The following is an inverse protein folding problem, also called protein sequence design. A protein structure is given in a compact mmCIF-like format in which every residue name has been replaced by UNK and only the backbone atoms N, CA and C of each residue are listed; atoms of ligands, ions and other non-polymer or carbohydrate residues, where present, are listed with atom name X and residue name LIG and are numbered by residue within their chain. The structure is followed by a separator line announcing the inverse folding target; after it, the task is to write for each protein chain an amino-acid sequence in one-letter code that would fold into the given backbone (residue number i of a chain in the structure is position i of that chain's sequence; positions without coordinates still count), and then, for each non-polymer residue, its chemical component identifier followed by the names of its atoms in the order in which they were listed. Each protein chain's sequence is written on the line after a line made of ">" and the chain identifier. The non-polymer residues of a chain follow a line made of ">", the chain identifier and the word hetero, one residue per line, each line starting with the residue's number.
data_IF_265293882485
#
_entry.id   IF_265293882485
#
_cell.length_a   1.000
_cell.length_b   1.000
_cell.length_c   1.000
_cell.angle_alpha   90.00
_cell.angle_beta   90.00
_cell.angle_gamma   90.00
#
_symmetry.space_group_name_H-M   'P 1'
#
loop_
_entity.id
_entity.type
_entity.pdbx_description
1 polymer ?
#
# COMPACT_ATOMS: atom_id res chain seq x y z
N UNK A 1 5.20 -32.82 -1.63
CA UNK A 1 4.48 -31.71 -1.81
C UNK A 1 4.00 -31.11 -0.75
N UNK A 2 4.73 -32.16 0.80
CA UNK A 2 3.88 -31.43 1.95
C UNK A 2 4.55 -29.58 2.41
N UNK A 3 6.17 -29.90 1.75
CA UNK A 3 6.54 -28.37 2.00
C UNK A 3 6.38 -27.28 1.88
N UNK A 4 5.53 -27.51 -0.03
CA UNK A 4 5.24 -26.34 -0.56
C UNK A 4 4.43 -25.25 -0.27
N UNK A 5 3.40 -25.86 0.76
CA UNK A 5 2.08 -25.28 1.67
C UNK A 5 3.03 -24.04 2.43
N UNK A 6 3.40 -25.13 3.28
CA UNK A 6 4.50 -23.85 4.29
C UNK A 6 5.15 -23.27 3.80
N UNK A 7 6.09 -22.96 2.98
CA UNK A 7 6.95 -22.44 2.05
C UNK A 7 5.94 -21.10 1.86
N UNK A 8 5.04 -21.26 1.06
CA UNK A 8 4.32 -19.90 0.27
C UNK A 8 3.59 -19.41 1.61
N UNK A 9 3.19 -19.96 2.62
CA UNK A 9 2.36 -19.68 4.22
C UNK A 9 4.08 -18.04 4.96
N UNK A 10 4.86 -18.94 4.90
CA UNK A 10 5.87 -18.31 5.78
C UNK A 10 6.28 -17.30 4.29
N UNK A 11 6.68 -17.22 3.43
CA UNK A 11 6.75 -16.13 2.33
C UNK A 11 5.61 -14.57 2.68
N UNK A 12 4.76 -15.10 2.47
CA UNK A 12 3.38 -14.60 2.67
C UNK A 12 3.36 -13.73 4.20
N UNK A 13 3.90 -14.54 5.19
CA UNK A 13 3.81 -13.86 6.50
C UNK A 13 5.34 -12.67 6.34
N UNK A 14 6.30 -12.86 5.79
CA UNK A 14 7.61 -12.52 5.84
C UNK A 14 7.27 -11.00 4.96
N UNK A 15 6.25 -11.48 4.06
CA UNK A 15 5.92 -9.67 3.54
C UNK A 15 5.12 -8.64 4.19
N UNK A 16 3.70 -9.14 5.22
CA UNK A 16 2.94 -9.11 5.85
C UNK A 16 4.07 -7.71 6.90
N UNK A 17 4.65 -8.58 7.81
CA UNK A 17 5.42 -7.61 8.56
C UNK A 17 6.26 -6.00 8.17
N UNK A 18 6.96 -6.01 7.01
CA UNK A 18 7.03 -5.01 6.61
C UNK A 18 6.65 -3.70 6.12
N UNK A 19 5.11 -4.58 5.84
CA UNK A 19 4.17 -3.64 5.45
C UNK A 19 3.77 -3.21 6.32
N UNK A 20 3.18 -3.89 7.50
CA UNK A 20 2.04 -3.57 9.02
C UNK A 20 3.46 -2.64 9.92
N UNK A 21 4.52 -2.89 9.27
CA UNK A 21 5.65 -2.09 10.24
C UNK A 21 5.66 -0.43 9.56
N UNK A 22 6.18 -0.81 8.29
CA UNK A 22 5.98 0.69 7.72
C UNK A 22 4.62 1.71 7.55
N UNK A 23 3.69 0.82 8.11
CA UNK A 23 2.19 1.61 8.06
C UNK A 23 2.04 2.31 9.21
N UNK A 24 2.68 1.39 10.34
CA UNK A 24 2.69 2.32 12.01
C UNK A 24 3.54 2.94 11.92
N UNK A 25 4.85 3.09 11.21
CA UNK A 25 5.30 4.22 11.28
C UNK A 25 5.11 5.46 10.46
N UNK A 26 4.53 4.88 9.49
CA UNK A 26 3.69 6.31 8.74
C UNK A 26 2.79 7.08 10.07
N UNK A 27 1.45 6.41 9.92
CA UNK A 27 0.79 6.75 11.12
C UNK A 27 0.95 7.35 12.28
N UNK A 28 2.07 7.04 12.90
CA UNK A 28 3.30 7.88 13.91
C UNK A 28 3.78 8.98 13.44
N UNK A 29 4.54 8.87 12.42
CA UNK A 29 4.95 10.27 11.63
C UNK A 29 3.94 11.38 11.08
N UNK A 30 2.70 11.49 10.78
CA UNK A 30 1.60 11.80 10.74
C UNK A 30 1.29 12.75 11.99
N UNK A 31 1.31 11.30 12.89
CA UNK A 31 0.51 12.18 14.08
C UNK A 31 1.77 12.93 15.18
N UNK A 32 3.08 13.00 14.85
CA UNK A 32 3.63 13.69 14.97
C UNK A 32 4.11 15.05 14.70
N UNK A 33 3.76 15.16 13.35
CA UNK A 33 3.95 15.96 12.16
C UNK A 33 3.09 16.73 13.06
N UNK A 34 1.64 16.08 12.75
CA UNK A 34 0.43 16.88 13.28
C UNK A 34 0.54 17.92 14.77
N UNK A 35 1.19 17.26 16.31
CA UNK A 35 1.05 17.67 16.93
C UNK A 35 2.35 18.93 16.87
N UNK A 36 3.28 19.13 16.38
CA UNK A 36 5.05 20.02 16.17
C UNK A 36 4.17 21.02 15.45
N UNK A 37 3.32 20.59 14.59
CA UNK A 37 3.09 21.97 13.44
C UNK A 37 1.93 22.89 14.65
N UNK A 38 1.72 22.78 15.36
CA UNK A 38 1.03 23.74 16.20
C UNK A 38 2.09 24.37 17.02
N UNK A 39 3.41 24.01 16.96
CA UNK A 39 3.98 24.51 18.07
C UNK A 39 5.22 25.54 17.73
N UNK A 40 5.38 25.30 16.16
CA UNK A 40 6.70 26.14 15.49
C UNK A 40 5.87 26.89 14.29
N UNK A 41 6.34 27.84 14.31
CA UNK A 41 5.77 29.41 13.39
C UNK A 41 7.08 29.64 12.19
N UNK A 42 7.76 28.94 12.20
CA UNK A 42 8.78 29.31 11.53
C UNK A 42 8.28 29.29 9.66
N UNK A 43 8.07 30.16 8.97
CA UNK A 43 8.08 29.96 7.71
C UNK A 43 8.52 28.69 7.01
N UNK A 44 9.66 28.92 7.15
CA UNK A 44 10.98 27.84 6.49
C UNK A 44 10.59 26.39 6.90
N UNK A 45 10.21 26.00 8.12
CA UNK A 45 9.73 24.72 8.44
C UNK A 45 8.42 24.49 7.76
N UNK A 46 7.93 25.26 7.92
CA UNK A 46 6.49 25.14 7.22
C UNK A 46 6.29 24.60 6.03
N UNK A 47 6.98 24.85 4.98
CA UNK A 47 7.16 24.74 3.70
C UNK A 47 8.15 22.96 3.80
N UNK A 48 8.76 23.36 4.85
CA UNK A 48 9.59 21.31 4.35
C UNK A 48 8.54 20.31 5.24
N UNK A 49 7.98 20.77 5.92
CA UNK A 49 6.75 19.87 6.70
C UNK A 49 5.76 19.95 5.63
N UNK A 50 5.34 20.45 4.91
CA UNK A 50 4.12 20.43 3.59
C UNK A 50 4.51 19.52 3.25
N UNK A 51 5.93 19.83 2.49
CA UNK A 51 6.17 18.92 1.26
C UNK A 51 6.81 17.47 2.12
N UNK A 52 6.90 17.40 3.49
CA UNK A 52 7.06 16.08 3.67
C UNK A 52 5.83 15.13 4.14
N UNK A 53 4.61 15.76 4.62
CA UNK A 53 3.99 15.20 4.35
C UNK A 53 3.19 15.11 3.33
N UNK A 54 3.19 16.02 2.31
CA UNK A 54 2.79 15.31 0.61
C UNK A 54 3.63 14.06 0.46
N UNK A 55 4.79 13.59 0.61
CA UNK A 55 5.33 12.36 0.37
C UNK A 55 4.83 11.36 1.20
N UNK A 56 4.29 11.58 2.67
CA UNK A 56 3.99 10.68 3.42
C UNK A 56 2.64 10.25 2.77
N UNK A 57 1.96 10.63 2.22
CA UNK A 57 0.66 10.91 2.01
C UNK A 57 0.66 9.67 0.53
N UNK A 58 1.47 10.27 -0.21
CA UNK A 58 1.49 9.36 -1.32
C UNK A 58 2.29 7.94 -0.90
N UNK A 59 3.15 7.68 0.26
CA UNK A 59 3.41 6.32 0.81
C UNK A 59 2.34 5.54 1.17
N UNK A 60 1.46 6.41 1.75
CA UNK A 60 0.04 5.80 2.33
C UNK A 60 -1.10 5.57 1.61
N UNK A 61 -1.17 6.24 0.41
CA UNK A 61 -2.03 5.20 -0.84
C UNK A 61 -1.33 4.27 -1.24
N UNK A 62 0.07 4.58 -1.97
CA UNK A 62 0.60 3.64 -2.29
C UNK A 62 0.57 1.78 -1.20
N UNK A 63 0.56 1.81 0.05
CA UNK A 63 0.57 1.02 1.14
C UNK A 63 -1.00 0.52 1.03
N UNK A 64 -1.72 1.51 1.02
CA UNK A 64 -3.45 0.91 0.54
C UNK A 64 -3.41 0.35 -0.25
N UNK A 65 -3.34 0.59 -1.41
CA UNK A 65 -3.56 -0.11 -2.75
C UNK A 65 -2.57 -1.21 -2.55
N UNK A 66 -1.27 -1.03 -1.99
CA UNK A 66 -0.88 -2.72 -1.94
C UNK A 66 -1.66 -3.82 -1.45
N UNK A 67 -2.34 -3.23 0.02
CA UNK A 67 -2.79 -4.22 1.29
C UNK A 67 -4.21 -4.25 0.01
N UNK A 68 -4.87 -3.32 -0.32
CA UNK A 68 -6.23 -4.12 -1.00
C UNK A 68 -6.17 -5.10 -1.88
N UNK A 69 -4.73 -4.79 -2.48
CA UNK A 69 -4.64 -5.96 -3.71
C UNK A 69 -4.12 -7.00 -3.19
N UNK A 70 -3.71 -7.59 -2.43
CA UNK A 70 -2.92 -8.40 -2.03
C UNK A 70 -4.28 -9.49 -0.98
N UNK A 71 -5.32 -8.74 -0.42
CA UNK A 71 -5.59 -9.26 0.35
C UNK A 71 -6.95 -10.16 0.13
N UNK A 72 -7.69 -9.95 -1.34
CA UNK A 72 -8.35 -11.20 -2.23
C UNK A 72 -7.10 -12.41 -1.95
N UNK A 73 -6.34 -12.41 -2.76
CA UNK A 73 -5.55 -13.46 -2.98
C UNK A 73 -4.81 -14.32 -1.61
N UNK A 74 -4.74 -13.18 -0.24
CA UNK A 74 -4.71 -14.30 1.44
C UNK A 74 -6.07 -14.49 1.11
N UNK A 75 -7.19 -14.16 1.62
CA UNK A 75 -8.26 -14.52 2.06
C UNK A 75 -8.83 -15.76 0.89
N UNK A 76 -8.28 -16.42 -0.56
CA UNK A 76 -8.36 -17.53 -1.59
C UNK A 76 -7.66 -18.61 -0.89
N UNK A 77 -6.35 -17.89 -0.26
CA UNK A 77 -5.19 -18.86 -0.20
C UNK A 77 -5.60 -19.67 1.39
N UNK A 78 -6.43 -18.58 2.38
CA UNK A 78 -6.63 -18.96 3.67
C UNK A 78 -7.80 -19.77 3.61
N UNK A 79 -8.83 -19.50 2.76
CA UNK A 79 -9.80 -20.50 2.02
C UNK A 79 -9.63 -21.59 1.91
N UNK A 80 -8.46 -22.05 1.13
CA UNK A 80 -8.13 -23.33 0.06
C UNK A 80 -7.41 -23.85 1.35
N UNK A 81 -6.74 -23.32 2.23
CA UNK A 81 -6.37 -24.00 3.50
C UNK A 81 -7.14 -24.75 4.52
N UNK A 82 -8.47 -24.16 4.74
CA UNK A 82 -9.21 -24.16 6.12
C UNK A 82 -10.44 -25.39 5.03
N UNK A 83 -10.83 -24.92 3.92
CA UNK A 83 -11.82 -25.73 2.97
C UNK A 83 -11.06 -26.92 2.19
N UNK A 84 -9.45 -27.06 1.93
CA UNK A 84 -9.65 -27.67 1.23
C UNK A 84 -9.69 -27.82 -0.08
N UNK A 85 -10.67 -27.27 -0.87
CA UNK A 85 -11.01 -27.13 -1.88
C UNK A 85 -10.93 -25.44 -2.77
N UNK A 86 -10.93 -24.82 -3.99
CA UNK A 86 -10.40 -23.64 -4.75
C UNK A 86 -11.98 -24.11 -4.88
N UNK A 87 -12.99 -23.07 -4.81
CA UNK A 87 -14.47 -22.76 -5.17
C UNK A 87 -13.94 -21.90 -7.17
N UNK A 88 -14.91 -22.26 -7.64
CA UNK A 88 -14.92 -21.61 -9.07
C UNK A 88 -15.16 -20.55 -8.70
N UNK A 89 -15.98 -19.30 -7.75
CA UNK A 89 -15.47 -17.96 -7.70
C UNK A 89 -14.22 -17.85 -7.58
N UNK A 90 -13.29 -18.13 -6.67
CA UNK A 90 -12.33 -18.03 -6.81
C UNK A 90 -11.30 -17.51 -8.11
N UNK A 91 -11.17 -17.82 -9.45
CA UNK A 91 -11.26 -17.55 -10.72
C UNK A 91 -11.33 -15.88 -11.12
N UNK A 92 -12.61 -15.89 -10.73
CA UNK A 92 -13.01 -14.60 -10.60
C UNK A 92 -12.51 -13.78 -10.14
N UNK A 93 -12.37 -13.70 -8.62
CA UNK A 93 -11.25 -13.08 -7.87
C UNK A 93 -10.30 -12.89 -8.30
N UNK A 94 -9.65 -14.17 -8.84
CA UNK A 94 -8.23 -13.64 -9.46
C UNK A 94 -7.69 -12.85 -10.46
N UNK A 95 -8.48 -12.60 -11.27
CA UNK A 95 -9.07 -11.96 -12.65
C UNK A 95 -9.16 -10.55 -12.00
N UNK A 96 -10.01 -10.29 -11.06
CA UNK A 96 -10.67 -9.02 -10.53
C UNK A 96 -9.20 -8.39 -9.94
N UNK A 97 -8.45 -9.37 -9.37
CA UNK A 97 -6.74 -9.32 -8.46
C UNK A 97 -6.15 -8.66 -9.91
N UNK A 98 -6.18 -9.27 -10.82
CA UNK A 98 -4.87 -8.72 -11.50
C UNK A 98 -5.59 -7.74 -12.38
N UNK A 99 -6.75 -7.24 -12.74
CA UNK A 99 -7.40 -5.97 -13.40
C UNK A 99 -7.00 -5.43 -12.78
N UNK A 100 -7.12 -5.23 -11.35
CA UNK A 100 -7.02 -4.19 -10.31
C UNK A 100 -5.45 -3.73 -10.19
N UNK A 101 -4.63 -4.77 -9.64
CA UNK A 101 -3.07 -4.89 -9.89
C UNK A 101 -2.33 -4.17 -10.99
N UNK A 102 -3.05 -4.14 -12.38
CA UNK A 102 -2.38 -3.46 -13.52
C UNK A 102 -3.31 -2.00 -13.70
N UNK A 103 -4.25 -1.54 -13.20
CA UNK A 103 -5.09 -0.33 -12.92
C UNK A 103 -3.88 0.20 -12.03
N UNK A 104 -4.10 -0.65 -10.54
CA UNK A 104 -2.81 0.24 -9.49
C UNK A 104 -1.75 0.52 -9.95
N UNK A 105 -0.70 0.01 -10.61
CA UNK A 105 0.51 0.62 -11.29
C UNK A 105 0.73 1.77 -11.90
N UNK A 106 -0.60 1.89 -12.73
CA UNK A 106 -0.99 2.97 -13.12
C UNK A 106 -1.23 4.52 -12.40
N UNK A 107 -2.51 4.10 -12.07
CA UNK A 107 -2.12 4.66 -9.97
C UNK A 107 -0.86 5.23 -9.68
N UNK A 108 -0.06 4.00 -8.85
CA UNK A 108 1.11 4.72 -8.75
C UNK A 108 1.83 4.95 -9.50
N UNK A 109 2.44 4.88 -10.87
CA UNK A 109 3.07 5.47 -11.74
C UNK A 109 2.34 7.52 -11.57
N UNK A 110 1.15 6.95 -11.54
CA UNK A 110 0.59 9.12 -12.28
C UNK A 110 1.04 9.40 -10.63
N UNK A 111 1.26 9.25 -9.10
CA UNK A 111 1.46 9.52 -8.26
C UNK A 111 2.84 10.07 -7.73
N UNK A 112 3.77 8.65 -8.40
CA UNK A 112 5.00 8.71 -8.06
C UNK A 112 5.58 9.58 -8.93
N UNK A 113 5.51 9.54 -10.43
CA UNK A 113 5.74 10.09 -11.88
C UNK A 113 5.86 11.67 -11.39
N UNK A 114 7.07 12.57 -11.33
CA UNK A 114 7.98 14.19 -10.93
C UNK A 114 7.29 14.64 -11.76
N UNK A 115 6.87 14.66 -13.11
CA UNK A 115 6.47 14.71 -14.30
C UNK A 115 4.67 15.68 -14.78
N UNK A 116 4.23 14.83 -13.71
CA UNK A 116 2.57 15.09 -13.62
C UNK A 116 2.15 16.55 -13.05
N UNK A 117 2.84 17.30 -11.97
CA UNK A 117 2.75 18.63 -11.73
C UNK A 117 3.32 19.48 -12.67
N UNK A 118 4.02 18.86 -13.43
CA UNK A 118 4.77 20.34 -14.89
C UNK A 118 3.47 20.06 -15.52
N UNK A 119 2.73 19.21 -16.25
CA UNK A 119 1.56 19.48 -16.86
C UNK A 119 0.40 19.95 -16.85
N UNK A 120 0.22 19.68 -15.13
CA UNK A 120 -1.20 20.52 -14.87
C UNK A 120 -0.59 22.18 -14.51
N UNK A 121 0.68 22.61 -14.42
CA UNK A 121 0.90 24.04 -14.24
C UNK A 121 0.97 24.75 -15.57
N UNK A 122 1.29 24.16 -16.97
CA UNK A 122 1.41 24.54 -18.30
C UNK A 122 0.02 24.91 -19.08
N UNK A 123 -1.09 24.32 -18.35
CA UNK A 123 -2.72 25.00 -18.43
C UNK A 123 -3.03 25.94 -17.57
#
# INVERSE_FOLDING_TARGET
>A
IRNVRGLIMGLSMVHMIPITLTTICCIYTMAYIRRRSVIRKSIRQQANDRRDFLVLKRIFILLSILIASGMPTLGISLFFQISGYLPLWSTQFQWLTATFSIFAVSVILIFVSPNIPKFWKRQ
#
